data_IF_921684556660
#
_entry.id   IF_921684556660
#
_cell.length_a   1.000
_cell.length_b   1.000
_cell.length_c   1.000
_cell.angle_alpha   90.00
_cell.angle_beta   90.00
_cell.angle_gamma   90.00
#
_symmetry.space_group_name_H-M   'P 1'
#
loop_
_entity.id
_entity.type
_entity.pdbx_description
1 polymer ?
#
# COMPACT_ATOMS: atom_id res chain seq x y z
N UNK A 1 -16.04 5.62 0.12
CA UNK A 1 -14.70 4.72 1.04
C UNK A 1 -15.58 3.26 0.28
N UNK A 2 -14.97 2.66 0.05
CA UNK A 2 -15.79 1.61 -0.66
C UNK A 2 -15.72 0.23 0.24
N UNK A 3 -14.69 0.88 1.72
CA UNK A 3 -14.34 -0.88 2.72
C UNK A 3 -15.17 0.25 3.79
N UNK A 4 -15.71 -0.76 4.33
CA UNK A 4 -16.55 -0.61 6.11
C UNK A 4 -15.11 -0.40 6.84
N UNK A 5 -15.62 0.40 7.74
CA UNK A 5 -14.71 0.59 9.25
C UNK A 5 -14.73 -0.91 9.82
N UNK A 6 -13.50 -1.70 9.88
CA UNK A 6 -13.00 -2.38 10.49
C UNK A 6 -12.48 -3.24 11.84
N UNK A 7 -11.87 -1.72 12.15
CA UNK A 7 -11.15 -1.28 13.87
C UNK A 7 -11.83 -1.51 14.76
N UNK A 8 -13.05 -2.34 14.75
CA UNK A 8 -13.67 -2.28 16.06
C UNK A 8 -13.57 -4.28 16.14
N UNK A 9 -14.17 -4.41 17.09
CA UNK A 9 -14.85 -6.01 17.36
C UNK A 9 -15.63 -6.48 17.11
N UNK A 10 -15.96 -5.80 16.20
CA UNK A 10 -17.44 -6.18 15.55
C UNK A 10 -17.84 -7.77 14.54
N UNK A 11 -15.65 -7.31 13.99
CA UNK A 11 -15.75 -8.47 13.21
C UNK A 11 -14.61 -9.51 13.72
N UNK A 12 -14.60 -10.64 12.93
CA UNK A 12 -13.52 -11.97 13.03
C UNK A 12 -12.96 -11.61 12.68
N UNK A 13 -11.09 -11.82 12.60
CA UNK A 13 -9.92 -11.60 12.07
C UNK A 13 -9.97 -12.26 10.61
N UNK A 14 -10.95 -13.46 10.25
CA UNK A 14 -11.39 -13.75 8.95
C UNK A 14 -12.08 -13.16 7.77
N UNK A 15 -13.18 -12.54 8.69
CA UNK A 15 -14.35 -11.78 8.29
C UNK A 15 -13.26 -10.02 8.19
N UNK A 16 -12.80 -9.72 8.88
CA UNK A 16 -11.90 -8.33 7.99
C UNK A 16 -10.51 -9.13 7.24
N UNK A 17 -10.08 -9.88 7.35
CA UNK A 17 -9.51 -10.17 5.88
C UNK A 17 -10.29 -10.33 4.64
N UNK A 18 -11.32 -11.21 4.85
CA UNK A 18 -12.19 -11.21 3.60
C UNK A 18 -12.91 -9.69 2.84
N UNK A 19 -12.49 -8.90 4.19
CA UNK A 19 -13.60 -7.52 3.46
C UNK A 19 -12.73 -6.95 2.75
N UNK A 20 -11.34 -6.63 3.56
CA UNK A 20 -10.10 -6.49 3.08
C UNK A 20 -9.87 -6.86 1.46
N UNK A 21 -9.63 -8.22 1.58
CA UNK A 21 -9.16 -8.77 -0.12
C UNK A 21 -10.57 -7.92 -1.09
N UNK A 22 -11.79 -8.39 -0.69
CA UNK A 22 -12.81 -8.03 -1.54
C UNK A 22 -12.32 -6.23 -2.01
N UNK A 23 -11.89 -5.70 -1.04
CA UNK A 23 -11.98 -3.76 -1.14
C UNK A 23 -9.99 -3.79 -2.20
N UNK A 24 -9.44 -4.12 -1.58
CA UNK A 24 -8.43 -4.33 -2.60
C UNK A 24 -8.47 -4.89 -4.42
N UNK A 25 -9.27 -5.87 -4.08
CA UNK A 25 -9.19 -6.55 -5.50
C UNK A 25 -10.37 -5.39 -6.26
N UNK A 26 -11.51 -4.97 -5.49
CA UNK A 26 -12.30 -3.66 -6.24
C UNK A 26 -11.56 -2.66 -6.89
N UNK A 27 -10.78 -2.34 -6.31
CA UNK A 27 -9.78 -1.03 -6.19
C UNK A 27 -8.84 -1.76 -7.69
N UNK A 28 -7.98 -2.57 -7.72
CA UNK A 28 -7.18 -3.45 -8.55
C UNK A 28 -7.71 -3.33 -9.94
N UNK A 29 -9.40 -3.87 -9.99
CA UNK A 29 -10.16 -4.20 -10.60
C UNK A 29 -10.37 -2.64 -11.59
N UNK A 30 -10.51 -1.57 -10.59
CA UNK A 30 -11.14 -0.71 -11.33
C UNK A 30 -9.99 0.31 -12.01
N UNK A 31 -8.19 0.38 -11.31
CA UNK A 31 -7.39 1.15 -11.70
C UNK A 31 -6.13 0.37 -12.66
N UNK A 32 -6.24 -0.97 -12.58
CA UNK A 32 -5.88 -2.28 -13.05
C UNK A 32 -3.92 -1.87 -12.58
N UNK A 33 -3.27 -1.39 -13.77
CA UNK A 33 -1.70 -1.36 -13.17
C UNK A 33 -1.24 0.45 -13.21
N UNK A 34 -2.20 1.13 -13.12
CA UNK A 34 -2.08 2.36 -13.09
C UNK A 34 -3.14 3.17 -11.98
N UNK A 35 -3.14 2.63 -10.85
CA UNK A 35 -4.05 3.14 -9.60
C UNK A 35 -3.18 5.14 -8.93
N UNK A 36 -2.14 5.70 -9.60
CA UNK A 36 -1.86 6.56 -9.24
C UNK A 36 -1.90 6.92 -8.26
N UNK A 37 -2.76 8.77 -7.59
CA UNK A 37 -3.11 8.91 -6.84
C UNK A 37 -4.21 7.36 -5.63
N UNK A 38 -4.53 6.76 -5.81
CA UNK A 38 -5.00 5.52 -5.03
C UNK A 38 -3.69 4.33 -4.75
N UNK A 39 -2.98 4.42 -5.21
CA UNK A 39 -2.08 3.68 -4.75
C UNK A 39 -1.59 3.51 -3.43
N UNK A 40 -1.65 4.68 -2.80
CA UNK A 40 -1.79 5.24 -1.58
C UNK A 40 -2.46 4.62 -0.43
N UNK A 41 -3.65 4.68 -1.12
CA UNK A 41 -4.59 3.76 -0.34
C UNK A 41 -4.26 2.00 -0.68
N UNK A 42 -4.10 1.89 -1.61
CA UNK A 42 -3.50 0.49 -1.76
C UNK A 42 -2.57 -0.09 -0.90
N UNK A 43 -1.53 0.70 -0.55
CA UNK A 43 -0.33 0.63 0.50
C UNK A 43 -1.02 0.43 1.77
N UNK A 44 -1.64 0.78 2.16
CA UNK A 44 -2.27 0.81 3.34
C UNK A 44 -3.13 -0.27 3.50
N UNK A 45 -4.09 -0.59 2.86
CA UNK A 45 -5.16 -1.28 2.46
C UNK A 45 -3.97 -3.29 2.69
N UNK A 46 -3.22 -3.18 2.11
CA UNK A 46 -2.20 -4.15 2.08
C UNK A 46 -1.54 -4.24 3.62
N UNK A 47 -0.99 -3.04 3.98
CA UNK A 47 -0.45 -2.93 5.50
C UNK A 47 -1.32 -3.69 6.20
N UNK A 48 -2.74 -3.14 6.40
CA UNK A 48 -3.65 -3.79 7.38
C UNK A 48 -3.51 -5.57 6.51
N UNK A 49 -3.62 -5.74 5.81
CA UNK A 49 -4.08 -7.14 5.63
C UNK A 49 -2.66 -8.17 6.06
N UNK A 50 -1.78 -7.84 5.82
CA UNK A 50 -0.14 -8.09 6.55
C UNK A 50 -0.34 -8.19 7.83
N UNK A 51 -0.71 -7.23 8.65
CA UNK A 51 -1.12 -7.59 10.02
C UNK A 51 -2.20 -8.56 10.18
N UNK A 52 -3.41 -8.61 9.74
CA UNK A 52 -4.52 -9.85 10.09
C UNK A 52 -3.76 -10.70 10.07
N UNK A 53 -3.03 -11.15 8.55
CA UNK A 53 -2.47 -12.55 8.27
C UNK A 53 -1.57 -12.83 9.01
N UNK A 54 -0.52 -11.87 9.98
CA UNK A 54 -0.10 -12.69 10.89
C UNK A 54 -0.66 -12.73 11.90
N UNK A 55 -1.84 -12.46 12.36
CA UNK A 55 -2.54 -12.36 13.43
C UNK A 55 -2.90 -13.46 13.48
N UNK A 56 -3.21 -14.33 12.35
CA UNK A 56 -3.92 -15.28 12.23
C UNK A 56 -2.89 -16.64 11.64
N UNK A 57 -1.85 -16.09 11.53
CA UNK A 57 -0.85 -17.39 11.42
C UNK A 57 -0.80 -17.55 10.32
N UNK A 58 -0.79 -16.79 9.01
CA UNK A 58 -0.42 -16.58 7.77
C UNK A 58 0.41 -16.06 7.58
N UNK A 59 1.62 -16.30 7.56
CA UNK A 59 2.55 -15.89 7.16
C UNK A 59 3.42 -15.56 6.18
N UNK A 60 2.73 -16.76 4.90
CA UNK A 60 3.43 -16.64 3.40
C UNK A 60 2.14 -15.66 3.23
N UNK A 61 1.03 -15.49 3.37
CA UNK A 61 -0.03 -14.23 2.75
C UNK A 61 0.30 -12.68 3.27
N UNK A 62 1.01 -13.02 4.51
CA UNK A 62 1.69 -11.86 5.26
C UNK A 62 2.69 -11.47 4.57
N UNK A 63 3.42 -12.25 4.02
CA UNK A 63 4.59 -11.73 3.00
C UNK A 63 4.22 -11.14 1.38
N UNK A 64 2.99 -12.03 1.05
CA UNK A 64 2.49 -11.38 -0.09
C UNK A 64 2.25 -10.30 -0.34
N UNK A 65 1.46 -9.85 0.96
CA UNK A 65 0.77 -8.75 1.35
C UNK A 65 1.92 -7.58 1.68
N UNK A 66 2.91 -7.94 2.29
CA UNK A 66 3.68 -6.91 2.30
C UNK A 66 4.59 -6.41 1.50
N UNK A 67 4.89 -7.09 0.32
CA UNK A 67 5.56 -6.97 -0.91
C UNK A 67 4.65 -6.19 -1.25
N UNK A 68 3.28 -6.41 -1.88
CA UNK A 68 1.90 -5.70 -2.30
C UNK A 68 2.13 -4.00 -1.64
N UNK A 69 2.20 -3.61 -0.25
CA UNK A 69 2.34 -2.86 0.04
C UNK A 69 3.40 -1.76 -0.35
N UNK A 70 4.58 -2.40 -0.11
CA UNK A 70 5.98 -1.93 -0.48
C UNK A 70 5.46 -1.79 -1.90
N UNK A 71 5.55 -2.11 -3.20
CA UNK A 71 5.53 -1.83 -4.53
C UNK A 71 4.17 -0.41 -4.70
N UNK A 72 2.93 -0.36 -4.37
CA UNK A 72 2.39 0.76 -4.07
C UNK A 72 2.51 1.56 -3.55
N UNK A 73 3.50 1.66 -2.51
CA UNK A 73 4.00 2.56 -1.56
C UNK A 73 5.03 3.24 -2.83
N UNK A 74 6.10 2.32 -3.50
CA UNK A 74 6.64 3.12 -4.52
C UNK A 74 6.36 3.73 -5.02
N UNK A 75 4.95 3.01 -6.29
CA UNK A 75 4.31 3.66 -7.54
C UNK A 75 3.80 4.77 -7.14
N UNK A 76 3.28 5.02 -5.83
CA UNK A 76 2.91 6.39 -5.07
C UNK A 76 3.73 7.17 -5.30
N UNK A 77 4.86 7.24 -4.74
CA UNK A 77 6.38 8.16 -4.68
C UNK A 77 6.52 8.99 -5.97
N UNK A 78 6.41 7.32 -7.12
CA UNK A 78 7.09 7.52 -8.55
C UNK A 78 5.90 7.74 -9.56
N UNK A 79 5.08 8.09 -8.97
CA UNK A 79 3.83 8.59 -9.96
C UNK A 79 3.89 9.56 -11.17
N UNK A 80 3.89 9.93 -11.80
CA UNK A 80 3.95 11.30 -12.95
C UNK A 80 3.26 12.24 -12.58
N UNK A 81 3.60 13.52 -12.86
CA UNK A 81 2.57 14.63 -12.84
C UNK A 81 1.61 14.49 -13.39
N UNK A 82 1.47 14.26 -14.90
CA UNK A 82 0.08 14.09 -15.77
C UNK A 82 0.38 13.10 -16.07
N UNK A 83 -1.58 12.20 -16.11
CA UNK A 83 -1.77 11.23 -17.08
C UNK A 83 -2.55 10.64 -17.30
N UNK A 84 -2.96 9.54 -17.79
CA UNK A 84 -4.49 9.54 -18.56
C UNK A 84 -4.41 7.96 -17.73
N UNK A 85 -5.41 7.97 -16.81
CA UNK A 85 -5.99 6.41 -16.79
C UNK A 85 -6.63 5.27 -17.59
N UNK A 86 -5.86 4.11 -17.60
CA UNK A 86 -6.16 3.30 -18.91
C UNK A 86 -7.21 1.97 -18.60
N UNK A 87 -7.50 1.73 -17.41
CA UNK A 87 -8.50 0.86 -17.10
C UNK A 87 -9.68 1.62 -18.17
N UNK A 88 -9.90 0.13 -19.11
CA UNK A 88 -11.61 0.30 -19.51
C UNK A 88 -12.72 0.77 -18.15
N UNK A 89 -12.40 0.64 -17.26
CA UNK A 89 -13.52 1.21 -15.93
C UNK A 89 -13.56 2.96 -15.84
N UNK A 90 -12.46 3.12 -15.67
CA UNK A 90 -12.05 4.71 -16.14
C UNK A 90 -11.13 5.55 -17.00
N UNK A 91 -11.44 4.61 -18.27
CA UNK A 91 -10.68 4.92 -19.40
C UNK A 91 -10.82 6.56 -19.56
N UNK A 92 -9.24 6.96 -20.52
CA UNK A 92 -9.54 8.43 -20.50
C UNK A 92 -9.54 9.62 -19.36
N UNK A 93 -10.22 9.13 -18.13
CA UNK A 93 -10.14 10.30 -17.42
C UNK A 93 -8.53 10.75 -17.14
N UNK A 94 -8.41 12.23 -16.82
CA UNK A 94 -7.28 12.61 -16.77
C UNK A 94 -6.77 12.45 -15.38
N UNK A 95 -5.15 12.67 -15.13
CA UNK A 95 -4.76 12.75 -14.17
C UNK A 95 -4.23 13.96 -13.48
N UNK A 96 -3.93 14.58 -12.79
CA UNK A 96 -2.97 15.84 -12.20
C UNK A 96 -2.43 15.87 -11.22
N UNK A 97 -1.47 15.46 -10.69
CA UNK A 97 -0.80 15.70 -9.72
C UNK A 97 -1.13 16.75 -8.41
N UNK A 98 -0.84 17.66 -9.35
CA UNK A 98 -1.60 19.10 -8.90
C UNK A 98 -2.81 19.06 -8.35
N UNK A 99 -3.59 18.39 -8.80
CA UNK A 99 -4.72 18.21 -8.16
C UNK A 99 -4.96 17.75 -7.14
N UNK A 100 -3.98 16.76 -6.51
CA UNK A 100 -4.10 15.78 -5.21
C UNK A 100 -4.23 16.20 -4.11
N UNK A 101 -4.97 16.52 -3.09
CA UNK A 101 -5.81 16.95 -1.98
C UNK A 101 -4.88 16.99 -0.73
N UNK A 102 -3.92 15.74 -0.47
CA UNK A 102 -3.78 15.24 0.76
C UNK A 102 -1.96 15.37 0.25
N UNK A 103 -1.20 15.37 1.15
CA UNK A 103 -0.15 15.27 1.62
C UNK A 103 1.32 15.45 0.44
N UNK A 104 1.17 16.47 -0.57
CA UNK A 104 1.93 17.07 -1.54
C UNK A 104 3.28 17.31 -0.59
N UNK A 105 4.32 16.46 -1.14
CA UNK A 105 5.91 16.81 -0.91
C UNK A 105 6.36 15.56 0.27
N UNK A 106 5.40 14.78 0.82
CA UNK A 106 5.64 13.53 1.81
C UNK A 106 5.54 12.18 0.97
N UNK A 107 6.78 11.83 1.25
CA UNK A 107 6.80 10.40 0.77
C UNK A 107 6.35 9.30 1.58
N UNK A 108 5.71 8.43 0.54
CA UNK A 108 4.46 7.20 1.35
C UNK A 108 5.66 6.49 1.73
N UNK A 109 6.41 5.88 1.06
CA UNK A 109 7.32 5.15 1.77
C UNK A 109 8.05 5.89 2.80
N UNK A 110 8.10 6.61 3.04
CA UNK A 110 9.16 7.59 4.20
C UNK A 110 8.06 7.17 5.64
N UNK A 111 6.62 7.52 4.86
CA UNK A 111 6.08 7.47 5.88
C UNK A 111 5.46 6.04 6.95
N UNK A 112 5.51 4.86 5.58
CA UNK A 112 5.38 3.24 6.42
C UNK A 112 6.58 3.48 7.09
N UNK A 113 7.61 3.65 6.32
CA UNK A 113 8.99 3.35 7.36
C UNK A 113 9.16 3.64 8.90
N UNK A 114 8.47 4.81 9.02
CA UNK A 114 8.09 5.53 10.60
C UNK A 114 7.34 4.78 11.09
N UNK A 115 6.40 3.97 10.40
CA UNK A 115 5.63 2.97 11.20
C UNK A 115 6.80 1.52 11.56
N UNK A 116 6.50 1.56 13.14
CA UNK A 116 7.22 0.31 13.36
C UNK A 116 7.60 -0.89 12.80
N UNK A 117 8.20 -0.95 12.00
CA UNK A 117 8.13 -2.69 11.46
C UNK A 117 9.39 -3.51 12.72
N UNK A 118 9.78 -2.61 13.26
CA UNK A 118 10.65 -3.65 14.77
C UNK A 118 9.55 -3.92 16.04
N UNK A 119 8.29 -3.54 15.40
CA UNK A 119 6.98 -4.23 16.55
C UNK A 119 7.14 -5.63 16.33
N UNK A 120 6.81 -6.20 17.54
CA UNK A 120 6.43 -7.45 17.71
C UNK A 120 5.66 -8.33 16.72
N UNK A 121 4.62 -7.53 16.25
CA UNK A 121 3.78 -8.59 15.12
C UNK A 121 4.78 -8.59 13.66
N UNK A 122 5.77 -8.27 13.36
CA UNK A 122 6.49 -8.26 12.13
C UNK A 122 7.31 -9.74 12.20
N UNK A 123 7.85 -9.76 13.94
CA UNK A 123 8.77 -10.89 14.12
C UNK A 123 8.77 -12.18 13.35
N UNK A 124 7.60 -12.38 12.81
CA UNK A 124 7.23 -14.29 12.19
C UNK A 124 7.93 -13.24 10.62
N UNK A 125 8.00 -12.86 10.08
CA UNK A 125 8.32 -12.42 8.28
C UNK A 125 9.69 -11.52 8.57
N UNK A 126 9.66 -10.92 9.79
CA UNK A 126 10.87 -9.96 9.98
C UNK A 126 12.47 -10.67 9.40
N UNK A 127 13.03 -11.83 9.34
CA UNK A 127 14.05 -12.51 9.36
C UNK A 127 13.94 -12.67 7.73
N UNK A 128 12.96 -12.86 6.87
CA UNK A 128 12.57 -13.54 5.52
C UNK A 128 13.46 -12.18 4.67
N UNK A 129 14.02 -12.82 3.13
CA UNK A 129 14.49 -11.92 2.38
C UNK A 129 13.86 -11.31 1.95
N UNK A 130 12.38 -11.82 1.68
CA UNK A 130 11.32 -11.11 0.66
C UNK A 130 11.27 -9.59 1.70
N UNK A 131 10.83 -10.22 3.51
CA UNK A 131 10.95 -8.69 3.90
C UNK A 131 11.78 -7.75 3.99
N UNK A 132 12.88 -8.08 3.95
CA UNK A 132 14.38 -7.17 3.89
C UNK A 132 14.64 -6.49 2.62
N UNK A 133 13.85 -7.43 1.23
CA UNK A 133 13.76 -6.90 -0.34
C UNK A 133 12.70 -5.50 -0.11
N UNK A 134 11.78 -5.61 0.60
CA UNK A 134 10.52 -4.78 0.33
C UNK A 134 11.09 -3.58 0.87
N UNK A 135 11.40 -3.72 1.94
CA UNK A 135 12.07 -2.57 2.78
C UNK A 135 13.30 -1.89 2.42
N UNK A 136 14.08 -2.50 1.86
CA UNK A 136 15.18 -2.02 1.13
C UNK A 136 14.73 -0.81 -0.32
N UNK A 137 13.83 -1.52 -0.82
CA UNK A 137 12.96 -0.92 -2.40
C UNK A 137 12.40 0.49 -1.40
N UNK A 138 11.76 0.34 -0.12
CA UNK A 138 10.83 1.42 0.35
C UNK A 138 12.07 2.02 0.85
N UNK A 139 13.43 2.32 1.42
CA UNK A 139 14.02 2.99 1.77
C UNK A 139 15.08 3.86 0.67
N UNK A 140 15.37 2.69 -0.51
CA UNK A 140 15.54 3.36 -1.81
C UNK A 140 15.16 4.41 -2.50
N UNK A 141 13.53 4.52 -2.09
CA UNK A 141 12.54 5.15 -3.11
C UNK A 141 12.23 6.81 -2.54
N UNK A 142 12.69 6.49 -0.98
CA UNK A 142 12.36 7.27 0.30
C UNK A 142 13.37 8.50 -0.13
N UNK A 143 14.80 8.10 -0.28
CA UNK A 143 15.78 8.53 -0.30
C UNK A 143 15.67 9.70 -2.05
N UNK A 144 15.53 8.71 -2.64
CA UNK A 144 15.71 9.49 -4.11
C UNK A 144 14.27 10.78 -4.28
N UNK A 145 13.14 10.66 -3.32
CA UNK A 145 12.08 11.18 -3.30
C UNK A 145 12.66 12.68 -2.56
N UNK A 146 13.57 12.39 -1.24
CA UNK A 146 13.93 13.29 -0.53
C UNK A 146 15.13 14.34 -1.24
N UNK A 147 15.89 13.63 -2.57
CA UNK A 147 16.92 14.30 -3.57
C UNK A 147 15.86 15.07 -4.28
N UNK A 148 14.91 14.15 -5.38
CA UNK A 148 14.25 15.29 -5.88
C UNK A 148 13.31 16.61 -5.65
N UNK A 149 13.56 16.60 -4.22
CA UNK A 149 12.65 17.87 -3.63
C UNK A 149 13.24 19.41 -3.03
N UNK A 150 14.92 18.38 -3.34
CA UNK A 150 16.09 19.72 -3.24
C UNK A 150 16.74 20.62 -4.49
#
# INVERSE_FOLDING_TARGET
>A
ACVPDISGDRYTTAQKIAILEKGVSLFELVFDETPLFYADRLANSYRQLAMLYLSAGHNAEALDAFERMADYAVRYDTRPDTATYTSVIINRVPYDKSEDTEAKGISKCARLLRGNFAARIWAPIRGHERFKGAVGRMIECAEQFEDEEE
#
